data_IF_795921493640
#
_entry.id   IF_795921493640
#
_cell.length_a   1.000
_cell.length_b   1.000
_cell.length_c   1.000
_cell.angle_alpha   90.00
_cell.angle_beta   90.00
_cell.angle_gamma   90.00
#
_symmetry.space_group_name_H-M   'P 1'
#
loop_
_entity.id
_entity.type
_entity.pdbx_description
1 polymer ?
#
# COMPACT_ATOMS: atom_id res chain seq x y z
N UNK A 1 2.95 -14.68 -1.05
CA UNK A 1 1.82 -14.64 -0.01
C UNK A 1 -0.15 -14.68 0.24
N UNK A 2 -0.93 -14.86 1.13
CA UNK A 2 -1.89 -14.01 0.69
C UNK A 2 -3.20 -14.49 1.73
N UNK A 3 -4.08 -13.72 1.88
CA UNK A 3 -5.07 -13.61 2.96
C UNK A 3 -6.08 -15.10 2.55
N UNK A 4 -6.33 -15.68 4.00
CA UNK A 4 -7.57 -16.77 3.61
C UNK A 4 -8.37 -16.35 4.02
N UNK A 5 -9.23 -15.26 3.32
CA UNK A 5 -10.57 -14.25 3.43
C UNK A 5 -10.51 -13.90 2.52
N UNK A 6 -11.81 -13.72 1.74
CA UNK A 6 -12.28 -12.49 0.86
C UNK A 6 -13.01 -11.72 1.40
N UNK A 7 -13.39 -11.05 2.55
CA UNK A 7 -13.70 -9.43 3.30
C UNK A 7 -12.86 -9.52 4.30
N UNK A 8 -12.11 -8.33 3.39
CA UNK A 8 -11.55 -7.59 4.84
C UNK A 8 -11.82 -6.21 4.78
N UNK A 9 -11.06 -6.31 5.94
CA UNK A 9 -11.53 -4.21 6.60
C UNK A 9 -10.34 -3.54 6.38
N UNK A 10 -10.45 -1.91 6.60
CA UNK A 10 -9.28 -1.37 6.18
C UNK A 10 -9.53 0.10 6.83
N UNK A 11 -8.79 0.78 7.64
CA UNK A 11 -8.78 1.54 8.33
C UNK A 11 -7.84 2.52 8.02
N UNK A 12 -7.94 3.81 8.33
CA UNK A 12 -7.01 4.91 8.59
C UNK A 12 -6.71 5.30 9.92
N UNK A 13 -5.64 4.59 10.11
CA UNK A 13 -5.29 4.87 12.28
C UNK A 13 -4.94 6.56 11.93
N UNK A 14 -5.45 7.15 13.19
CA UNK A 14 -5.77 8.42 13.49
C UNK A 14 -4.42 8.80 14.93
N UNK A 15 -3.65 7.66 15.03
CA UNK A 15 -2.33 7.54 16.10
C UNK A 15 -2.01 6.61 15.69
N UNK A 16 -0.84 7.31 15.87
CA UNK A 16 0.58 6.34 16.26
C UNK A 16 0.50 5.49 17.14
N UNK A 17 0.18 5.55 18.41
CA UNK A 17 -0.51 4.67 19.52
C UNK A 17 -1.06 3.40 19.33
N UNK A 18 -2.08 3.27 18.14
CA UNK A 18 -2.51 2.26 17.60
C UNK A 18 -1.32 1.15 17.08
N UNK A 19 -0.43 1.55 17.09
CA UNK A 19 0.79 0.42 16.59
C UNK A 19 1.28 -0.10 17.89
N UNK A 20 1.61 -1.32 18.03
CA UNK A 20 2.16 -1.67 18.50
C UNK A 20 3.82 -1.59 18.87
N UNK A 21 4.51 -1.73 20.41
CA UNK A 21 5.97 -0.99 20.44
C UNK A 21 6.66 -2.50 19.92
N UNK A 22 7.71 -1.94 19.02
CA UNK A 22 8.59 -2.97 17.65
C UNK A 22 8.23 -2.85 16.64
N UNK A 23 6.68 -2.36 16.42
CA UNK A 23 6.11 -2.14 15.13
C UNK A 23 7.13 -2.19 13.78
N UNK A 24 7.08 -3.51 13.07
CA UNK A 24 7.59 -2.95 11.92
C UNK A 24 9.08 -2.75 12.10
N UNK A 25 9.41 -1.77 10.85
CA UNK A 25 10.95 -1.31 11.07
C UNK A 25 11.01 0.36 11.59
N UNK A 26 9.87 1.18 13.07
CA UNK A 26 9.73 2.11 13.46
C UNK A 26 8.92 2.63 12.84
N UNK A 27 8.03 2.83 11.56
CA UNK A 27 6.94 3.63 11.14
C UNK A 27 6.43 4.54 11.60
N UNK A 28 5.56 3.93 13.16
CA UNK A 28 4.68 5.06 14.18
C UNK A 28 5.63 5.86 14.90
N UNK A 29 6.82 5.30 14.67
CA UNK A 29 8.03 6.38 15.64
C UNK A 29 8.60 7.38 14.72
N UNK A 30 8.51 7.40 13.30
CA UNK A 30 9.19 8.30 12.74
C UNK A 30 8.10 9.23 11.73
N UNK A 31 7.68 10.19 12.41
CA UNK A 31 6.98 11.11 11.63
C UNK A 31 5.50 11.13 11.38
N UNK A 32 4.87 10.09 11.98
CA UNK A 32 3.70 9.51 11.52
C UNK A 32 2.67 10.45 11.50
N UNK A 33 2.21 10.38 10.54
CA UNK A 33 0.89 11.31 10.39
C UNK A 33 -0.50 10.59 9.37
N UNK A 34 -1.44 11.08 10.06
CA UNK A 34 -3.07 10.74 9.10
C UNK A 34 -3.15 10.77 7.92
N UNK A 35 -3.66 10.02 7.03
CA UNK A 35 -3.98 10.07 5.87
C UNK A 35 -4.85 11.62 5.96
N UNK A 36 -4.91 12.15 5.19
CA UNK A 36 -5.56 13.79 4.60
C UNK A 36 -7.25 13.03 3.56
N UNK A 37 -8.18 13.84 3.50
CA UNK A 37 -9.47 13.26 2.77
C UNK A 37 -9.16 12.91 1.16
N UNK A 38 -7.89 13.55 0.26
CA UNK A 38 -7.85 13.18 -0.71
C UNK A 38 -6.83 11.73 -0.79
N UNK A 39 -6.09 11.47 -0.38
CA UNK A 39 -5.49 10.05 0.53
C UNK A 39 -6.67 9.28 0.54
N UNK A 40 -6.82 9.42 1.10
CA UNK A 40 -8.40 8.34 1.68
C UNK A 40 -9.34 8.08 0.77
N UNK A 41 -9.62 9.57 0.03
CA UNK A 41 -10.55 9.07 -1.05
C UNK A 41 -9.57 8.19 -2.43
N UNK A 42 -8.39 8.33 -2.48
CA UNK A 42 -7.33 7.43 -3.53
C UNK A 42 -7.22 6.08 -2.39
N UNK A 43 -6.97 5.86 -1.66
CA UNK A 43 -7.01 4.40 -1.40
C UNK A 43 -8.20 3.60 -1.50
N UNK A 44 -9.49 4.41 -0.84
CA UNK A 44 -10.78 4.18 -1.41
C UNK A 44 -11.31 3.49 -2.94
N UNK A 45 -10.58 4.28 -3.53
CA UNK A 45 -10.67 4.19 -4.88
C UNK A 45 -10.09 3.22 -5.56
N UNK A 46 -8.60 2.75 -5.22
CA UNK A 46 -7.97 2.03 -5.73
C UNK A 46 -8.50 0.21 -4.38
N UNK A 47 -8.96 0.50 -3.62
CA UNK A 47 -9.46 -0.39 -3.07
C UNK A 47 -11.23 -1.50 -3.96
N UNK A 48 -11.60 -0.11 -4.20
CA UNK A 48 -12.52 -0.13 -5.55
C UNK A 48 -12.11 -1.23 -7.02
N UNK A 49 -11.30 -0.75 -7.59
CA UNK A 49 -10.55 -1.46 -8.52
C UNK A 49 -9.97 -2.55 -8.32
N UNK A 50 -9.83 -2.97 -7.31
CA UNK A 50 -9.36 -4.17 -6.66
C UNK A 50 -10.30 -5.40 -6.67
N UNK A 51 -11.36 -4.54 -6.27
CA UNK A 51 -12.86 -5.38 -5.87
C UNK A 51 -14.00 -5.65 -7.52
N UNK A 52 -13.48 -4.86 -8.06
CA UNK A 52 -13.88 -4.92 -9.36
C UNK A 52 -13.09 -6.16 -10.16
N UNK A 53 -12.04 -6.61 -10.15
CA UNK A 53 -11.51 -7.67 -10.82
C UNK A 53 -11.15 -8.72 -10.08
N UNK A 54 -11.27 -8.65 -8.85
CA UNK A 54 -11.17 -10.15 -7.77
C UNK A 54 -12.51 -10.19 -6.87
N UNK A 55 -12.59 -11.33 -6.30
CA UNK A 55 -13.22 -11.74 -5.60
C UNK A 55 -12.85 -11.28 -3.90
N UNK A 56 -13.36 -9.63 -3.86
CA UNK A 56 -12.51 -8.73 -2.23
C UNK A 56 -13.72 -8.32 -1.81
N UNK A 57 -14.05 -8.20 -0.59
CA UNK A 57 -14.99 -7.17 -0.48
C UNK A 57 -14.29 -6.44 0.71
N UNK A 58 -14.49 -5.07 0.63
CA UNK A 58 -13.73 -3.96 1.94
C UNK A 58 -14.74 -3.44 2.37
N UNK A 59 -14.34 -3.50 3.74
CA UNK A 59 -15.38 -2.59 4.79
C UNK A 59 -14.14 -1.73 5.89
N UNK A 60 -15.15 -0.44 5.56
CA UNK A 60 -14.24 0.59 6.18
C UNK A 60 -14.39 0.26 7.46
N UNK A 61 -13.28 0.94 8.67
CA UNK A 61 -13.26 0.46 10.15
C UNK A 61 -13.22 1.96 10.83
N UNK A 62 -13.16 2.64 11.48
CA UNK A 62 -12.72 3.38 12.89
C UNK A 62 -11.86 2.72 13.04
N UNK A 63 -10.65 2.66 13.53
CA UNK A 63 -9.46 2.14 14.26
C UNK A 63 -9.19 3.03 15.41
N UNK A 64 -9.32 2.09 16.22
CA UNK A 64 -9.14 2.42 17.90
C UNK A 64 -7.64 1.61 18.21
N UNK A 65 -7.65 1.99 19.41
CA UNK A 65 -6.30 1.43 20.20
C UNK A 65 -6.74 -0.12 20.62
N UNK A 66 -7.55 -1.09 20.17
CA UNK A 66 -8.20 -2.35 20.56
C UNK A 66 -8.95 -2.71 19.14
N UNK A 67 -9.01 -2.07 18.15
CA UNK A 67 -9.84 -2.38 17.08
C UNK A 67 -9.43 -2.40 15.73
N UNK A 68 -8.50 -3.21 15.39
CA UNK A 68 -7.62 -2.82 14.17
C UNK A 68 -7.85 -3.66 12.83
N UNK A 69 -7.91 -2.89 11.58
CA UNK A 69 -8.08 -3.62 10.31
C UNK A 69 -7.15 -4.29 9.68
N UNK A 70 -7.65 -5.15 8.80
CA UNK A 70 -6.58 -6.19 8.04
C UNK A 70 -5.01 -5.03 7.39
N UNK A 71 -5.80 -4.08 6.85
CA UNK A 71 -5.45 -3.09 5.67
C UNK A 71 -5.48 -1.87 6.70
N UNK A 72 -4.50 -1.34 6.74
CA UNK A 72 -3.80 -0.22 7.42
C UNK A 72 -3.15 0.79 6.63
N UNK A 73 -3.49 2.29 6.92
CA UNK A 73 -3.04 3.06 5.38
C UNK A 73 -2.68 4.31 6.72
N UNK A 74 -1.41 4.68 6.34
CA UNK A 74 -0.57 5.81 7.01
C UNK A 74 0.64 6.43 6.36
N UNK A 75 0.89 7.58 7.02
CA UNK A 75 1.95 8.10 6.69
C UNK A 75 3.04 7.91 7.63
N UNK A 76 4.72 8.32 7.20
CA UNK A 76 5.42 7.93 8.20
C UNK A 76 6.66 8.93 7.16
N UNK A 77 7.67 8.98 7.59
CA UNK A 77 8.98 9.44 7.38
C UNK A 77 10.43 7.86 6.86
N UNK A 78 9.80 6.71 7.47
CA UNK A 78 10.55 5.85 7.78
C UNK A 78 10.75 5.09 5.91
N UNK A 79 9.55 4.85 5.34
CA UNK A 79 9.99 4.96 3.82
C UNK A 79 10.21 6.19 3.16
N UNK A 80 11.47 6.01 2.47
CA UNK A 80 11.69 7.31 1.74
C UNK A 80 10.91 7.49 0.50
N UNK A 81 10.14 6.61 0.21
CA UNK A 81 8.78 6.97 -0.91
C UNK A 81 7.66 5.98 -0.17
N UNK A 82 7.34 4.85 -0.42
CA UNK A 82 6.14 4.09 0.20
C UNK A 82 6.86 2.37 0.48
N UNK A 83 5.96 1.97 1.33
CA UNK A 83 5.68 0.37 1.17
C UNK A 83 4.58 -0.12 1.59
N UNK A 84 4.30 -1.25 1.31
CA UNK A 84 3.17 -2.28 2.22
C UNK A 84 3.93 -3.47 2.75
N UNK A 85 3.50 -4.17 3.93
CA UNK A 85 3.87 -5.85 3.80
C UNK A 85 2.75 -6.15 3.29
N UNK A 86 3.69 -7.31 2.66
CA UNK A 86 2.98 -8.39 2.19
C UNK A 86 1.87 -9.25 2.97
N UNK A 87 0.41 -9.93 2.96
CA UNK A 87 -0.33 -10.49 3.77
C UNK A 87 0.71 -11.71 4.70
N UNK A 88 0.29 -11.30 5.62
CA UNK A 88 0.90 -12.06 7.18
C UNK A 88 0.29 -12.46 8.26
N UNK A 89 0.50 -13.29 8.91
CA UNK A 89 -0.81 -13.72 10.05
C UNK A 89 -0.57 -13.13 11.67
N UNK A 90 1.06 -12.17 11.55
CA UNK A 90 1.38 -12.01 13.10
C UNK A 90 0.56 -10.39 13.25
N UNK A 91 0.12 -10.49 14.41
CA UNK A 91 -0.51 -8.88 14.15
C UNK A 91 0.33 -7.99 14.10
N UNK A 92 1.60 -7.71 13.99
CA UNK A 92 2.18 -6.67 13.07
C UNK A 92 2.15 -6.99 12.32
N UNK A 93 0.98 -5.44 11.26
CA UNK A 93 1.79 -5.07 9.98
C UNK A 93 1.08 -5.76 8.89
N UNK A 94 0.81 -7.03 9.08
CA UNK A 94 0.17 -7.81 7.70
C UNK A 94 -0.60 -7.24 6.65
N UNK A 95 -0.50 -6.55 5.46
CA UNK A 95 -1.74 -5.75 4.63
C UNK A 95 -1.39 -4.11 5.15
N UNK A 96 -0.32 -3.20 5.89
CA UNK A 96 -0.08 -1.99 6.66
C UNK A 96 0.39 -1.48 5.24
N UNK A 97 0.00 -0.30 4.79
CA UNK A 97 0.93 0.54 3.91
C UNK A 97 1.19 2.13 4.47
N UNK A 98 2.54 2.24 4.02
CA UNK A 98 3.21 3.45 4.50
C UNK A 98 3.52 4.20 3.75
N UNK A 99 3.25 5.99 3.19
CA UNK A 99 4.08 6.53 2.31
C UNK A 99 4.76 7.69 3.24
N UNK A 100 5.41 8.27 2.61
CA UNK A 100 6.64 8.82 2.76
C UNK A 100 5.66 10.05 3.43
N UNK A 101 5.57 10.89 4.45
CA UNK A 101 5.29 11.89 4.76
C UNK A 101 5.72 13.36 4.11
N UNK A 102 7.33 13.60 4.44
CA UNK A 102 7.75 15.05 4.81
C UNK A 102 8.25 15.26 2.81
N UNK A 103 8.20 14.19 1.91
CA UNK A 103 8.33 14.13 0.35
C UNK A 103 7.44 15.22 -0.41
N UNK A 104 6.28 15.60 0.44
CA UNK A 104 5.31 16.29 -0.10
C UNK A 104 4.71 15.83 -1.52
N UNK A 105 4.99 14.20 -2.48
CA UNK A 105 5.00 13.67 -3.52
C UNK A 105 3.42 13.13 -3.27
N UNK A 106 3.13 12.88 -2.33
CA UNK A 106 1.72 12.38 -1.65
C UNK A 106 0.64 12.76 -0.79
N UNK A 107 0.72 14.02 -0.76
CA UNK A 107 -0.10 14.99 -0.67
C UNK A 107 -1.25 15.34 -1.41
N UNK A 108 -1.19 14.81 -2.79
CA UNK A 108 -2.61 15.33 -2.97
C UNK A 108 -2.61 14.22 -4.23
N UNK A 109 -2.92 12.75 -4.05
CA UNK A 109 -2.89 11.89 -5.23
C UNK A 109 -4.15 12.52 -5.74
N UNK A 110 -3.74 12.03 -7.35
CA UNK A 110 -5.28 12.41 -8.08
C UNK A 110 -4.69 11.12 -9.50
N UNK A 111 -5.95 10.69 -10.04
CA UNK A 111 -5.64 9.76 -11.26
C UNK A 111 -4.94 9.99 -12.20
N UNK A 112 -3.78 9.26 -12.22
CA UNK A 112 -2.76 9.43 -13.12
C UNK A 112 -1.81 10.57 -12.66
N UNK A 113 -1.40 10.86 -11.65
CA UNK A 113 -0.28 11.38 -11.08
C UNK A 113 0.56 9.61 -10.23
N UNK A 114 1.71 10.05 -10.38
CA UNK A 114 2.71 8.74 -9.26
C UNK A 114 2.43 8.79 -8.14
N UNK A 115 1.69 9.68 -7.15
CA UNK A 115 1.17 9.61 -5.98
C UNK A 115 -0.01 8.44 -6.09
N UNK A 116 -0.91 8.66 -6.98
CA UNK A 116 -2.49 7.53 -7.18
C UNK A 116 -1.88 6.31 -7.75
N UNK A 117 -0.65 6.21 -8.46
CA UNK A 117 -0.17 5.29 -9.26
C UNK A 117 0.60 4.34 -7.94
N UNK A 118 1.44 4.61 -7.17
CA UNK A 118 1.93 4.42 -5.87
C UNK A 118 0.92 3.81 -4.95
N UNK A 119 0.27 4.34 -4.41
CA UNK A 119 -1.17 3.96 -3.55
C UNK A 119 -1.37 2.24 -4.11
N UNK A 120 -2.01 2.80 -5.75
CA UNK A 120 -2.69 1.31 -6.06
C UNK A 120 -1.24 0.19 -6.12
N UNK A 121 0.17 0.08 -6.39
CA UNK A 121 1.40 -0.52 -6.24
C UNK A 121 0.90 -1.36 -4.78
N UNK A 122 1.42 -0.08 -3.45
CA UNK A 122 1.02 -0.67 -2.41
C UNK A 122 -0.10 -1.24 -1.83
N UNK A 123 -1.35 -0.84 -2.03
CA UNK A 123 -2.27 -2.33 -2.19
C UNK A 123 -1.66 -3.13 -2.82
N UNK A 124 -1.56 -3.26 -3.63
CA UNK A 124 -1.26 -4.63 -4.56
C UNK A 124 -0.24 -5.36 -3.95
N UNK A 125 0.84 -4.95 -3.25
CA UNK A 125 1.74 -5.66 -2.27
C UNK A 125 0.47 -6.17 -0.99
N UNK A 126 0.08 -5.45 -0.42
CA UNK A 126 -0.72 -5.88 0.80
C UNK A 126 -1.57 -6.91 0.38
N UNK A 127 -1.97 -6.86 -1.36
CA UNK A 127 -3.24 -7.84 -1.09
C UNK A 127 -1.97 -9.37 -1.53
N UNK A 128 -0.41 -9.09 -1.77
CA UNK A 128 0.38 -10.64 -1.76
C UNK A 128 0.93 -10.46 -3.08
N UNK A 129 0.61 -9.73 -4.11
CA UNK A 129 1.33 -9.23 -5.28
C UNK A 129 2.95 -8.80 -5.18
N UNK A 130 3.94 -9.49 -5.52
CA UNK A 130 5.44 -9.47 -5.58
C UNK A 130 5.76 -8.34 -7.03
N UNK A 131 6.86 -7.68 -6.84
CA UNK A 131 7.30 -6.78 -8.22
C UNK A 131 7.30 -7.52 -8.79
N UNK A 132 6.85 -6.96 -10.42
CA UNK A 132 7.03 -8.21 -11.71
C UNK A 132 8.46 -8.69 -11.83
N UNK A 133 9.54 -7.61 -11.33
CA UNK A 133 10.90 -8.36 -11.73
C UNK A 133 11.69 -9.30 -11.07
N UNK A 134 10.84 -9.29 -9.66
CA UNK A 134 11.49 -10.37 -8.73
C UNK A 134 10.58 -12.08 -9.02
N UNK A 135 11.96 -13.39 -9.26
CA UNK A 135 11.65 -14.30 -9.66
C UNK A 135 10.39 -14.71 -10.45
N UNK A 136 10.59 -13.50 -11.83
CA UNK A 136 9.70 -13.17 -12.82
C UNK A 136 8.46 -13.41 -12.74
N UNK A 137 7.62 -13.09 -11.29
CA UNK A 137 6.12 -12.71 -11.22
C UNK A 137 5.74 -12.40 -12.64
N UNK A 138 6.31 -11.59 -13.21
CA UNK A 138 5.23 -11.23 -14.64
C UNK A 138 6.42 -12.09 -15.61
N UNK A 139 6.34 -12.17 -16.90
CA UNK A 139 7.63 -12.33 -17.84
C UNK A 139 7.99 -10.76 -18.28
N UNK A 140 9.30 -11.10 -18.74
CA UNK A 140 10.40 -9.98 -19.10
C UNK A 140 9.75 -8.95 -20.20
N UNK A 141 9.31 -10.24 -21.10
CA UNK A 141 8.14 -8.90 -21.93
C UNK A 141 7.00 -8.14 -21.84
N UNK A 142 6.66 -8.41 -20.51
CA UNK A 142 5.10 -7.95 -19.68
C UNK A 142 6.17 -7.07 -18.70
N UNK A 143 7.08 -6.90 -18.09
CA UNK A 143 7.42 -6.24 -17.37
C UNK A 143 7.79 -4.47 -17.37
N UNK A 144 6.20 -3.99 -17.74
CA UNK A 144 6.33 -2.63 -17.88
C UNK A 144 4.78 -1.84 -16.81
N UNK A 145 4.83 -0.96 -16.67
CA UNK A 145 3.52 -0.19 -15.89
C UNK A 145 2.39 -0.37 -17.10
N UNK A 146 2.41 -0.28 -18.37
CA UNK A 146 1.56 -1.04 -19.19
C UNK A 146 0.74 -2.06 -18.90
N UNK A 147 1.55 -2.91 -18.15
CA UNK A 147 0.89 -4.28 -18.31
C UNK A 147 0.13 -4.40 -16.55
N UNK A 148 1.23 -4.01 -15.27
CA UNK A 148 1.24 -4.22 -14.11
C UNK A 148 1.80 -3.25 -13.56
N UNK A 149 0.84 -2.63 -12.69
CA UNK A 149 1.26 -1.36 -11.54
C UNK A 149 2.42 -1.87 -10.99
N UNK A 150 2.72 -3.45 -10.80
CA UNK A 150 3.83 -3.74 -9.80
C UNK A 150 5.26 -3.53 -10.40
N UNK A 151 5.20 -3.41 -11.80
CA UNK A 151 6.61 -2.54 -12.32
C UNK A 151 7.07 -1.71 -12.08
N UNK A 152 8.26 -1.83 -12.23
CA UNK A 152 9.38 -0.36 -11.62
C UNK A 152 9.69 0.63 -13.26
N UNK A 153 9.24 -0.38 -14.33
CA UNK A 153 9.31 -0.22 -15.50
C UNK A 153 8.42 0.73 -15.98
N UNK A 154 8.38 1.78 -16.64
CA UNK A 154 7.83 2.40 -17.74
C UNK A 154 7.74 2.23 -19.06
N UNK A 155 8.69 1.28 -19.29
CA UNK A 155 8.54 0.58 -20.56
C UNK A 155 9.54 -0.71 -20.33
N UNK A 156 9.14 -1.97 -21.81
CA UNK A 156 10.02 -3.03 -21.58
C UNK A 156 11.59 -2.86 -21.60
N UNK A 157 12.59 -3.35 -20.36
CA UNK A 157 14.21 -3.02 -20.95
C UNK A 157 13.93 -1.53 -19.93
N UNK A 158 13.31 -0.52 -19.27
CA UNK A 158 13.92 0.26 -18.29
C UNK A 158 14.52 -0.64 -17.28
N UNK A 159 14.57 0.46 -16.02
CA UNK A 159 14.92 0.20 -15.03
C UNK A 159 14.19 -0.32 -14.25
N UNK A 160 14.91 -1.36 -13.17
CA UNK A 160 14.54 -2.49 -12.11
C UNK A 160 14.64 -1.81 -10.98
N UNK A 161 15.13 -0.17 -11.07
CA UNK A 161 15.24 0.57 -9.50
C UNK A 161 13.97 1.66 -9.53
N UNK A 162 13.35 1.88 -9.98
CA UNK A 162 12.32 2.81 -9.98
C UNK A 162 11.51 3.30 -10.93
N UNK A 163 10.07 3.18 -10.95
CA UNK A 163 9.24 4.10 -11.69
C UNK A 163 9.81 5.12 -11.78
N UNK A 164 10.01 5.49 -13.01
CA UNK A 164 9.82 7.00 -13.53
C UNK A 164 10.00 7.17 -15.38
#
# INVERSE_FOLDING_TARGET
MKWATANLTYSFPTSASYYGSGYGIGEPSDNFETLNNQQQDAVRIALGMFSSVANLNYLELTETAVQHADLRFALSDAPSTAWAYLPHPAPEGGGDAWFNNSSGYYSAPVRGNYAHFTIIHEIGHAHGLDHAHEDPAVPVSRDSIEYTVMSYRSFVGASTTSSR
#
